data_IF_785896309852
#
_entry.id   IF_785896309852
#
_cell.length_a   1.000
_cell.length_b   1.000
_cell.length_c   1.000
_cell.angle_alpha   90.00
_cell.angle_beta   90.00
_cell.angle_gamma   90.00
#
_symmetry.space_group_name_H-M   'P 1'
#
loop_
_entity.id
_entity.type
_entity.pdbx_description
1 polymer ?
#
# COMPACT_ATOMS: atom_id res chain seq x y z
N UNK A 1 -2.34 14.02 8.54
CA UNK A 1 -3.73 13.85 8.75
C UNK A 1 -3.84 12.46 9.37
N UNK A 2 -4.51 11.75 10.27
CA UNK A 2 -4.33 10.51 10.99
C UNK A 2 -5.81 9.76 10.18
N UNK A 3 -5.61 8.90 10.04
CA UNK A 3 -6.49 7.30 9.86
C UNK A 3 -6.90 6.30 10.16
N UNK A 4 -8.16 5.54 10.58
CA UNK A 4 -7.94 4.14 10.92
C UNK A 4 -8.51 3.74 9.87
N UNK A 5 -7.45 2.57 8.73
CA UNK A 5 -7.61 1.76 7.82
C UNK A 5 -8.16 0.68 7.84
N UNK A 6 -9.57 -0.35 7.73
CA UNK A 6 -9.40 -1.38 7.75
C UNK A 6 -9.87 -1.90 6.62
N UNK A 7 -9.61 -2.98 6.11
CA UNK A 7 -9.29 -3.13 4.62
C UNK A 7 -9.18 -4.79 4.38
N UNK A 8 -10.03 -5.09 3.62
CA UNK A 8 -9.59 -6.79 3.10
C UNK A 8 -9.37 -6.97 1.38
N UNK A 9 -8.29 -7.52 1.38
CA UNK A 9 -7.22 -7.79 0.41
C UNK A 9 -7.58 -9.19 0.06
N UNK A 10 -7.58 -9.36 -1.25
CA UNK A 10 -7.30 -10.69 -2.28
C UNK A 10 -6.56 -10.44 -3.84
N UNK A 11 -6.04 -11.71 -3.78
CA UNK A 11 -5.27 -11.48 -5.21
C UNK A 11 -5.99 -11.99 -6.48
N UNK A 12 -5.90 -10.98 -7.50
CA UNK A 12 -6.57 -11.45 -8.60
C UNK A 12 -5.29 -12.53 -9.49
N UNK A 13 -6.25 -13.69 -10.23
CA UNK A 13 -6.16 -13.96 -11.58
C UNK A 13 -6.37 -12.71 -12.79
N UNK A 14 -5.41 -12.85 -13.89
CA UNK A 14 -5.81 -12.03 -14.75
C UNK A 14 -7.25 -12.07 -15.86
N UNK A 15 -7.92 -13.20 -15.49
CA UNK A 15 -9.53 -12.87 -16.04
C UNK A 15 -10.17 -12.15 -14.66
N UNK A 16 -10.22 -12.91 -13.61
CA UNK A 16 -11.00 -12.29 -12.40
C UNK A 16 -10.90 -10.35 -12.45
N UNK A 17 -9.41 -10.07 -12.82
CA UNK A 17 -9.23 -8.35 -13.07
C UNK A 17 -9.83 -8.08 -13.76
N UNK A 18 -9.92 -8.75 -15.63
CA UNK A 18 -10.36 -8.37 -16.47
C UNK A 18 -11.90 -8.18 -16.49
N UNK A 19 -13.01 -9.10 -15.56
CA UNK A 19 -13.99 -9.51 -15.78
C UNK A 19 -14.65 -7.78 -14.64
N UNK A 20 -14.09 -7.74 -13.16
CA UNK A 20 -13.89 -6.84 -12.91
C UNK A 20 -13.87 -5.24 -13.34
N UNK A 21 -12.43 -5.03 -14.11
CA UNK A 21 -12.56 -4.08 -15.00
C UNK A 21 -13.17 -3.94 -15.41
N UNK A 22 -13.99 -4.50 -16.38
CA UNK A 22 -15.20 -4.68 -17.47
C UNK A 22 -16.13 -3.69 -16.75
N UNK A 23 -16.49 -4.18 -15.33
CA UNK A 23 -17.53 -3.19 -14.65
C UNK A 23 -16.79 -2.06 -14.44
N UNK A 24 -15.79 -1.58 -14.13
CA UNK A 24 -15.15 -0.21 -13.46
C UNK A 24 -14.73 0.46 -14.63
N UNK A 25 -15.20 0.65 -15.69
CA UNK A 25 -14.14 1.49 -17.18
C UNK A 25 -14.81 2.80 -17.33
N UNK A 26 -15.71 3.21 -16.10
CA UNK A 26 -16.71 4.48 -15.90
C UNK A 26 -15.42 4.95 -14.73
N UNK A 27 -14.82 4.51 -13.96
CA UNK A 27 -14.10 5.28 -13.06
C UNK A 27 -11.79 5.57 -13.57
N UNK A 28 -12.00 6.57 -13.56
CA UNK A 28 -10.83 6.78 -14.15
C UNK A 28 -9.57 6.42 -13.06
N UNK A 29 -8.58 5.85 -13.67
CA UNK A 29 -7.46 4.79 -13.36
C UNK A 29 -6.45 6.33 -12.91
N UNK A 30 -5.98 5.87 -11.82
CA UNK A 30 -4.96 7.15 -11.14
C UNK A 30 -3.87 6.05 -11.05
N UNK A 31 -2.54 6.09 -11.30
CA UNK A 31 -1.52 5.77 -11.25
C UNK A 31 -0.56 6.18 -10.36
N UNK A 32 0.33 5.33 -9.71
CA UNK A 32 0.67 5.63 -8.35
C UNK A 32 1.67 4.87 -8.32
N UNK A 33 3.26 5.63 -7.14
CA UNK A 33 4.08 4.78 -7.27
C UNK A 33 4.57 4.75 -5.81
N UNK A 34 4.69 3.92 -5.46
CA UNK A 34 4.90 3.70 -3.56
C UNK A 34 6.58 3.17 -3.76
N UNK A 35 7.20 4.11 -2.93
CA UNK A 35 8.85 3.76 -2.92
C UNK A 35 8.80 3.73 -1.28
N UNK A 36 9.39 2.51 -1.21
CA UNK A 36 9.09 1.89 0.31
C UNK A 36 10.45 2.27 0.78
N UNK A 37 10.72 2.70 2.19
CA UNK A 37 11.37 2.84 2.81
C UNK A 37 11.34 2.01 4.22
N UNK A 38 12.90 1.53 4.86
CA UNK A 38 13.20 0.97 5.96
C UNK A 38 14.60 0.90 6.46
N UNK A 39 15.13 0.28 7.28
CA UNK A 39 16.94 0.44 7.18
C UNK A 39 17.09 -0.80 7.10
N UNK A 40 18.50 -0.57 6.75
CA UNK A 40 19.58 -1.45 6.07
C UNK A 40 18.76 -3.20 6.95
N UNK A 41 18.55 -2.88 8.35
CA UNK A 41 18.07 -4.05 9.02
C UNK A 41 16.54 -4.85 9.04
N UNK A 42 15.69 -3.82 8.05
CA UNK A 42 14.47 -3.92 8.13
C UNK A 42 13.58 -3.58 9.54
N UNK A 43 14.09 -2.74 10.34
CA UNK A 43 13.32 -2.62 11.76
C UNK A 43 12.29 -2.07 11.77
N UNK A 44 11.97 -1.07 10.80
CA UNK A 44 10.76 -0.85 10.78
C UNK A 44 9.58 -2.15 10.36
N UNK A 45 10.01 -2.98 9.83
CA UNK A 45 9.37 -4.20 9.64
C UNK A 45 9.24 -4.99 10.61
N UNK A 46 10.19 -5.04 11.36
CA UNK A 46 10.23 -5.68 12.81
C UNK A 46 9.29 -4.97 13.89
N UNK A 47 8.84 -4.21 13.43
CA UNK A 47 7.98 -3.11 14.14
C UNK A 47 6.68 -3.43 13.99
N UNK A 48 6.88 -4.09 13.13
CA UNK A 48 5.09 -4.28 11.88
C UNK A 48 4.74 -2.93 11.31
N UNK A 49 5.41 -2.19 10.68
CA UNK A 49 5.23 -0.30 10.37
C UNK A 49 5.94 -0.77 9.01
N UNK A 50 5.01 -0.17 8.37
CA UNK A 50 5.05 0.01 6.91
C UNK A 50 5.85 1.85 6.81
N UNK A 51 6.54 2.13 6.16
CA UNK A 51 6.66 3.39 5.87
C UNK A 51 7.17 3.47 4.13
N UNK A 52 6.05 4.32 3.51
CA UNK A 52 6.97 4.62 2.12
C UNK A 52 6.89 6.21 1.82
N UNK A 53 7.02 6.49 0.49
CA UNK A 53 6.84 7.82 -0.10
C UNK A 53 5.81 7.48 -1.21
N UNK A 54 4.65 8.13 -1.68
CA UNK A 54 3.79 7.35 -3.01
C UNK A 54 3.57 9.35 -3.50
N UNK A 55 4.01 8.32 -5.08
CA UNK A 55 3.79 9.62 -6.01
C UNK A 55 2.52 9.25 -7.04
N UNK A 56 2.07 10.32 -6.98
CA UNK A 56 1.33 10.52 -8.34
C UNK A 56 1.15 11.54 -9.41
N UNK A 57 0.91 11.92 -10.10
CA UNK A 57 1.23 12.84 -11.55
C UNK A 57 1.75 14.35 -11.35
N UNK A 58 0.88 14.61 -10.20
CA UNK A 58 1.06 15.80 -9.53
C UNK A 58 1.48 16.24 -8.15
N UNK A 59 1.37 15.11 -7.36
CA UNK A 59 1.42 15.12 -5.55
C UNK A 59 1.87 13.98 -5.11
N UNK A 60 2.50 14.33 -4.13
CA UNK A 60 2.51 13.24 -3.31
C UNK A 60 2.24 13.24 -1.68
N UNK A 61 2.40 11.90 -1.09
CA UNK A 61 2.90 11.97 0.26
C UNK A 61 3.75 10.62 0.68
N UNK A 62 3.91 10.87 2.06
CA UNK A 62 4.36 9.93 2.89
C UNK A 62 3.31 9.77 4.08
N UNK A 63 3.68 8.63 4.09
CA UNK A 63 2.35 7.38 4.98
C UNK A 63 3.27 6.71 5.36
N UNK A 64 3.41 6.83 7.01
CA UNK A 64 3.77 5.58 7.97
C UNK A 64 2.03 4.81 8.15
N UNK A 65 2.10 3.78 8.40
CA UNK A 65 1.56 2.86 8.61
C UNK A 65 1.75 1.83 9.67
N UNK A 66 1.23 1.92 11.28
CA UNK A 66 1.13 1.53 12.32
C UNK A 66 0.19 0.61 12.54
N UNK A 67 0.29 -0.67 13.09
CA UNK A 67 -0.67 -2.02 13.40
C UNK A 67 -1.73 -1.23 14.75
N UNK A 68 -3.09 -1.51 14.74
CA UNK A 68 -3.82 -1.43 16.26
C UNK A 68 -4.53 -2.91 16.16
N UNK A 69 -5.13 -2.77 17.36
CA UNK A 69 -5.84 -4.02 17.80
C UNK A 69 -6.86 -4.30 16.26
N UNK A 70 -7.21 -3.16 15.81
CA UNK A 70 -8.52 -3.64 14.71
C UNK A 70 -8.01 -2.84 13.23
N UNK A 71 -7.40 -3.03 12.17
CA UNK A 71 -6.84 -2.67 11.07
C UNK A 71 -5.37 -1.27 11.48
N UNK A 72 -4.91 -0.51 10.63
CA UNK A 72 -3.99 -0.27 10.54
C UNK A 72 -3.89 1.29 10.79
N UNK A 73 -3.19 1.72 11.48
CA UNK A 73 -3.27 3.65 11.68
C UNK A 73 -2.48 4.33 10.79
N UNK A 74 -2.31 5.25 9.84
CA UNK A 74 -2.03 6.03 8.98
C UNK A 74 -1.52 6.98 9.27
N UNK A 75 -0.44 7.79 9.64
CA UNK A 75 -0.26 8.76 9.18
C UNK A 75 0.34 9.30 8.25
N UNK A 76 -0.56 10.56 7.67
CA UNK A 76 -0.12 10.87 6.23
C UNK A 76 0.44 12.11 6.24
N UNK A 77 1.13 12.27 5.55
CA UNK A 77 2.31 13.95 5.52
C UNK A 77 2.22 14.00 3.63
N UNK A 78 1.29 15.51 3.36
CA UNK A 78 1.26 15.14 1.85
C UNK A 78 2.59 16.21 1.70
N UNK A 79 3.03 16.10 0.53
CA UNK A 79 4.86 16.13 -0.33
C UNK A 79 4.46 17.00 -1.32
N UNK A 80 5.12 17.80 -1.33
CA UNK A 80 5.73 18.41 -2.94
C UNK A 80 6.12 17.67 -3.61
N UNK A 81 6.44 17.19 -5.12
CA UNK A 81 7.24 16.10 -5.98
C UNK A 81 8.38 16.33 -5.84
N UNK A 82 8.82 17.76 -5.50
CA UNK A 82 10.16 17.56 -5.55
C UNK A 82 10.86 17.49 -4.24
N UNK A 83 10.19 17.95 -3.24
CA UNK A 83 10.22 17.21 -1.61
C UNK A 83 10.39 15.70 -1.55
N UNK A 84 9.68 14.93 -2.23
CA UNK A 84 9.16 13.38 -2.65
C UNK A 84 10.50 12.77 -3.61
N UNK A 85 10.98 13.93 -4.92
CA UNK A 85 12.23 13.13 -5.35
C UNK A 85 13.79 13.26 -4.21
N UNK A 86 14.00 14.32 -3.41
CA UNK A 86 14.83 14.34 -2.95
C UNK A 86 14.99 13.32 -1.99
N UNK A 87 13.91 13.01 -1.27
CA UNK A 87 13.68 12.30 0.22
C UNK A 87 13.95 10.96 -0.70
N UNK A 88 13.20 10.67 -1.39
CA UNK A 88 13.62 9.06 -2.01
C UNK A 88 15.01 9.32 -2.63
N UNK A 89 15.64 9.86 -2.87
CA UNK A 89 16.77 9.73 -3.69
C UNK A 89 18.01 9.82 -2.18
N UNK A 90 17.44 10.76 -1.25
CA UNK A 90 18.76 11.24 -0.41
C UNK A 90 18.49 10.91 1.28
N UNK A 91 17.02 10.60 1.81
CA UNK A 91 16.78 10.49 2.71
C UNK A 91 16.08 11.45 3.43
N UNK A 92 15.81 12.06 4.33
CA UNK A 92 16.02 12.98 5.48
C UNK A 92 14.13 12.95 5.77
N UNK A 93 13.26 12.61 6.16
CA UNK A 93 11.95 13.11 5.92
C UNK A 93 11.71 13.92 7.00
N UNK A 94 10.81 14.81 6.65
CA UNK A 94 10.17 15.90 7.14
C UNK A 94 9.89 15.62 8.79
N UNK A 95 9.94 16.58 9.26
CA UNK A 95 9.18 16.66 11.03
C UNK A 95 7.98 16.56 10.88
N UNK A 96 7.93 15.55 11.27
CA UNK A 96 6.36 15.29 11.32
C UNK A 96 5.98 13.70 12.50
N UNK A 97 4.42 13.54 12.89
CA UNK A 97 3.57 12.47 14.20
C UNK A 97 4.58 11.46 13.10
N UNK A 98 4.81 10.62 11.87
CA UNK A 98 4.95 9.47 11.41
C UNK A 98 6.32 9.44 12.25
N UNK A 99 7.38 10.88 11.78
CA UNK A 99 9.06 10.86 12.54
C UNK A 99 8.73 10.61 13.56
N UNK A 100 8.54 11.17 14.57
CA UNK A 100 8.61 10.64 15.88
C UNK A 100 8.01 9.78 16.60
N UNK A 101 6.71 8.88 15.83
CA UNK A 101 6.51 7.69 15.91
C UNK A 101 8.06 6.58 15.54
N UNK A 102 8.28 6.77 14.45
CA UNK A 102 9.93 6.41 14.15
C UNK A 102 10.86 6.21 14.98
N UNK A 103 11.14 7.61 15.75
CA UNK A 103 12.15 7.69 16.59
C UNK A 103 11.92 6.99 18.30
N UNK A 104 10.57 7.33 18.56
CA UNK A 104 10.25 6.47 19.74
C UNK A 104 10.58 4.86 19.54
N UNK A 105 10.12 4.27 18.52
CA UNK A 105 10.94 3.14 18.05
C UNK A 105 12.61 2.94 18.27
N UNK A 106 13.21 4.06 18.65
CA UNK A 106 14.99 3.65 19.02
C UNK A 106 15.35 3.47 17.05
N UNK A 107 14.48 3.83 16.17
CA UNK A 107 15.19 4.00 14.41
C UNK A 107 15.50 5.59 14.55
N UNK A 108 16.87 5.13 14.19
CA UNK A 108 17.39 6.51 13.56
C UNK A 108 17.12 7.00 12.21
N UNK A 109 16.49 7.85 12.22
CA UNK A 109 15.86 8.47 10.70
C UNK A 109 17.32 8.37 10.00
N UNK A 110 18.47 8.81 10.53
CA UNK A 110 19.31 8.95 9.32
C UNK A 110 20.01 7.01 8.74
N UNK A 111 19.17 6.11 9.53
CA UNK A 111 19.30 4.77 8.69
C UNK A 111 18.45 4.40 8.00
N UNK A 112 17.42 5.60 7.53
CA UNK A 112 16.47 5.50 6.52
C UNK A 112 16.55 5.21 5.25
N UNK A 113 16.42 4.36 4.05
CA UNK A 113 17.13 4.39 2.89
C UNK A 113 15.21 3.95 2.40
N UNK A 114 15.45 4.41 1.33
CA UNK A 114 14.37 4.15 0.15
C UNK A 114 15.08 2.96 -0.38
N UNK A 115 14.53 1.32 -0.41
CA UNK A 115 15.04 0.34 -1.09
C UNK A 115 14.29 -0.63 -2.39
N UNK A 116 13.05 -0.39 -2.59
CA UNK A 116 12.09 -0.41 -3.84
C UNK A 116 11.41 0.34 -4.23
N UNK A 117 10.50 -0.10 -5.27
CA UNK A 117 9.28 0.61 -5.75
C UNK A 117 8.35 -0.08 -6.18
N UNK A 118 7.14 0.15 -6.24
CA UNK A 118 5.83 -0.46 -6.93
C UNK A 118 5.00 0.33 -7.22
N UNK A 119 4.90 0.80 -8.68
CA UNK A 119 4.01 0.99 -9.45
C UNK A 119 2.28 0.28 -9.87
N UNK A 120 1.25 1.48 -9.29
CA UNK A 120 -0.14 0.77 -8.96
C UNK A 120 -1.12 1.31 -10.13
N UNK A 121 -1.72 0.82 -10.88
CA UNK A 121 -2.53 1.03 -12.13
C UNK A 121 -3.84 1.09 -10.85
N UNK A 122 -4.38 2.29 -10.50
CA UNK A 122 -5.62 2.32 -9.19
C UNK A 122 -6.76 2.57 -10.29
N UNK A 123 -7.70 1.60 -9.39
CA UNK A 123 -9.32 2.03 -9.66
C UNK A 123 -10.16 2.17 -8.66
N UNK A 124 -10.39 3.20 -7.75
CA UNK A 124 -11.13 3.32 -7.34
C UNK A 124 -12.43 3.78 -7.20
N UNK A 125 -13.25 2.95 -6.51
CA UNK A 125 -15.03 3.61 -6.33
C UNK A 125 -15.51 3.14 -5.23
N UNK A 126 -16.61 4.11 -4.58
CA UNK A 126 -17.45 3.91 -3.54
C UNK A 126 -18.67 3.28 -3.91
N UNK A 127 -18.77 1.82 -3.06
CA UNK A 127 -20.08 1.17 -2.99
C UNK A 127 -20.84 0.89 -1.90
N UNK A 128 -22.07 0.49 -2.09
CA UNK A 128 -22.54 0.32 -0.63
C UNK A 128 -22.02 -0.65 0.75
N UNK A 129 -21.19 -1.32 0.34
CA UNK A 129 -20.46 -2.04 1.58
C UNK A 129 -18.66 -1.47 1.45
N UNK A 130 -18.58 0.03 1.02
CA UNK A 130 -17.19 0.32 1.15
C UNK A 130 -16.55 0.89 0.00
N UNK A 131 -15.53 1.29 0.14
CA UNK A 131 -14.44 1.81 -0.74
C UNK A 131 -13.57 0.89 -1.55
N UNK A 132 -13.79 0.32 -2.58
CA UNK A 132 -13.43 -0.72 -3.54
C UNK A 132 -12.39 -0.21 -4.59
N UNK A 133 -11.06 -0.86 -4.38
CA UNK A 133 -10.12 -0.53 -5.11
C UNK A 133 -9.41 -1.85 -6.19
N UNK A 134 -9.01 -1.48 -7.30
CA UNK A 134 -9.26 -2.85 -8.71
C UNK A 134 -7.63 -2.11 -9.07
N UNK A 135 -6.42 -2.80 -8.26
CA UNK A 135 -5.33 -2.62 -8.82
C UNK A 135 -4.53 -3.55 -9.48
N UNK A 136 -3.79 -2.99 -10.36
CA UNK A 136 -2.76 -3.74 -11.81
C UNK A 136 -1.29 -3.21 -10.92
N UNK A 137 -0.74 -4.12 -10.44
CA UNK A 137 0.59 -3.79 -9.37
C UNK A 137 1.74 -4.19 -10.84
N UNK A 138 2.77 -3.57 -10.78
CA UNK A 138 4.40 -3.52 -11.29
C UNK A 138 5.20 -3.36 -10.23
N UNK A 139 5.93 -4.12 -10.26
CA UNK A 139 7.41 -3.55 -9.58
C UNK A 139 8.33 -5.34 -10.29
N UNK A 140 9.62 -4.71 -10.21
CA UNK A 140 10.41 -5.35 -10.43
C UNK A 140 10.55 -6.00 -11.99
N UNK A 141 10.39 -7.25 -12.28
CA UNK A 141 9.64 -8.04 -13.37
C UNK A 141 8.44 -8.84 -12.82
N UNK A 142 8.07 -8.40 -11.91
CA UNK A 142 6.64 -9.03 -11.70
C UNK A 142 5.50 -7.92 -12.11
N UNK A 143 4.24 -8.69 -12.49
CA UNK A 143 3.34 -7.79 -12.36
C UNK A 143 1.82 -8.91 -11.33
N UNK A 144 0.99 -8.45 -10.91
CA UNK A 144 -0.31 -8.82 -10.08
C UNK A 144 -1.17 -7.83 -10.34
N UNK A 145 -2.12 -8.43 -9.33
CA UNK A 145 -3.76 -7.68 -9.99
C UNK A 145 -4.34 -8.85 -8.53
N UNK A 146 -5.13 -7.28 -8.04
CA UNK A 146 -5.85 -7.22 -6.93
C UNK A 146 -6.82 -6.32 -6.58
N UNK A 147 -7.42 -7.04 -5.41
CA UNK A 147 -8.68 -5.98 -4.65
C UNK A 147 -8.58 -6.13 -3.65
N UNK A 148 -8.79 -4.67 -2.91
CA UNK A 148 -9.17 -4.55 -1.68
C UNK A 148 -10.79 -3.64 -1.46
N UNK A 149 -10.96 -3.77 -0.46
CA UNK A 149 -12.25 -3.58 0.14
C UNK A 149 -11.64 -2.31 1.67
N UNK A 150 -11.96 -0.85 1.89
CA UNK A 150 -11.61 -0.38 2.74
C UNK A 150 -13.30 -0.24 3.48
N UNK A 151 -13.23 -0.44 4.63
CA UNK A 151 -14.06 -0.50 5.56
C UNK A 151 -14.55 0.11 6.67
N UNK A 152 -15.69 0.43 7.79
CA UNK A 152 -15.82 1.54 9.04
C UNK A 152 -15.88 0.05 9.79
N UNK A 153 -16.70 -0.87 9.54
CA UNK A 153 -16.63 -1.97 10.76
C UNK A 153 -15.99 -3.18 10.07
N UNK A 154 -15.24 -3.71 10.51
CA UNK A 154 -14.23 -5.07 10.88
C UNK A 154 -15.16 -6.02 10.38
N UNK A 155 -16.29 -6.45 11.41
CA UNK A 155 -17.09 -7.77 11.48
C UNK A 155 -18.08 -8.05 10.24
N UNK A 156 -19.08 -6.61 9.80
CA UNK A 156 -19.42 -6.44 8.47
C UNK A 156 -18.86 -6.17 7.59
N UNK A 157 -17.97 -5.68 7.82
CA UNK A 157 -17.19 -5.54 6.39
C UNK A 157 -16.26 -6.90 5.77
N UNK A 158 -15.98 -8.06 6.75
CA UNK A 158 -15.70 -9.23 6.46
C UNK A 158 -16.68 -10.06 5.20
N UNK A 159 -17.95 -9.71 6.20
CA UNK A 159 -19.04 -10.76 5.57
C UNK A 159 -19.33 -10.00 4.25
N UNK A 160 -19.46 -8.60 4.06
CA UNK A 160 -19.54 -7.97 2.60
C UNK A 160 -18.46 -8.73 1.82
N UNK A 161 -17.15 -8.15 1.90
CA UNK A 161 -16.06 -8.56 1.02
C UNK A 161 -16.18 -9.96 0.81
N UNK A 162 -16.64 -11.26 1.74
CA UNK A 162 -16.71 -12.55 1.29
C UNK A 162 -18.16 -12.66 -0.06
N UNK A 163 -19.09 -11.95 0.82
CA UNK A 163 -20.77 -12.08 -0.13
C UNK A 163 -20.16 -11.54 -1.69
N UNK A 164 -19.39 -10.27 -1.76
CA UNK A 164 -18.78 -9.48 -3.18
C UNK A 164 -17.52 -11.02 -3.81
N UNK A 165 -16.94 -11.56 -3.24
CA UNK A 165 -16.05 -12.62 -3.83
C UNK A 165 -16.77 -13.59 -4.04
N UNK A 166 -17.98 -13.99 -3.45
CA UNK A 166 -18.76 -15.11 -4.13
C UNK A 166 -19.82 -14.45 -5.63
N UNK A 167 -20.07 -13.33 -5.19
CA UNK A 167 -21.44 -12.70 -6.45
C UNK A 167 -20.48 -12.77 -7.51
N UNK A 168 -18.91 -12.52 -7.48
CA UNK A 168 -18.26 -12.10 -8.87
C UNK A 168 -17.32 -13.63 -8.65
N UNK A 169 -17.77 -14.49 -8.19
CA UNK A 169 -17.40 -15.95 -8.64
C UNK A 169 -15.40 -15.98 -8.41
N UNK A 170 -15.08 -15.15 -7.54
CA UNK A 170 -13.74 -15.13 -7.32
C UNK A 170 -13.60 -15.95 -5.43
N UNK A 171 -12.74 -16.81 -5.87
CA UNK A 171 -12.02 -17.81 -4.67
C UNK A 171 -10.88 -16.69 -4.09
N UNK A 172 -11.45 -17.02 -2.77
CA UNK A 172 -10.32 -16.04 -1.89
C UNK A 172 -8.91 -16.52 -1.72
N UNK A 173 -7.64 -15.57 -2.23
CA UNK A 173 -6.28 -15.93 -2.25
C UNK A 173 -5.77 -14.81 -1.65
N UNK A 174 -4.87 -15.45 -0.90
CA UNK A 174 -4.61 -14.24 0.42
C UNK A 174 -3.27 -13.85 -0.46
N UNK A 175 -3.25 -12.34 0.03
CA UNK A 175 -2.46 -11.25 -0.66
C UNK A 175 -1.78 -10.37 0.55
N UNK A 176 -0.07 -10.73 0.54
CA UNK A 176 0.96 -10.25 1.15
C UNK A 176 0.84 -8.82 0.86
N UNK A 177 1.03 -8.30 2.20
CA UNK A 177 1.31 -6.48 1.54
C UNK A 177 2.25 -6.14 0.67
N UNK A 178 1.90 -5.29 -0.21
CA UNK A 178 2.52 -4.61 -1.40
C UNK A 178 4.02 -4.72 -1.14
N UNK A 179 4.38 -4.19 0.05
CA UNK A 179 5.82 -3.90 0.69
C UNK A 179 6.55 -4.93 0.48
N UNK A 180 5.53 -6.21 1.27
CA UNK A 180 6.04 -7.88 1.22
C UNK A 180 6.25 -8.44 0.42
N UNK A 181 5.70 -7.79 -1.08
CA UNK A 181 5.72 -8.67 -2.24
C UNK A 181 7.19 -7.76 -2.94
N UNK A 182 7.18 -6.58 -2.68
CA UNK A 182 8.25 -5.92 -3.26
C UNK A 182 10.14 -6.16 -2.61
N UNK A 183 9.81 -6.32 -1.12
CA UNK A 183 10.92 -6.68 -0.34
C UNK A 183 11.47 -8.09 -0.77
N UNK A 184 10.52 -9.25 -1.23
CA UNK A 184 10.49 -10.49 -1.48
C UNK A 184 11.49 -10.49 -2.95
N UNK A 185 11.23 -9.44 -4.22
CA UNK A 185 11.46 -9.60 -5.72
C UNK A 185 13.34 -8.80 -4.89
N UNK A 186 13.75 -8.17 -3.96
CA UNK A 186 14.76 -7.54 -3.76
C UNK A 186 16.20 -9.06 -2.88
N UNK A 187 15.35 -10.09 -1.68
CA UNK A 187 15.98 -11.22 -2.00
C UNK A 187 16.60 -11.73 -2.92
N UNK A 188 15.68 -12.10 -4.14
CA UNK A 188 16.02 -13.13 -5.23
C UNK A 188 17.46 -12.60 -5.84
N UNK A 189 17.50 -11.01 -5.88
CA UNK A 189 18.56 -10.02 -6.38
C UNK A 189 19.99 -10.53 -5.43
N UNK A 190 20.22 -10.59 -4.48
CA UNK A 190 21.03 -10.68 -3.58
C UNK A 190 21.55 -12.14 -3.48
N UNK A 191 20.98 -13.01 -3.24
CA UNK A 191 20.92 -14.72 -3.62
C UNK A 191 21.65 -14.96 -4.58
N UNK A 192 22.22 -14.77 -5.23
CA UNK A 192 22.77 -14.85 -6.93
C UNK A 192 24.28 -14.03 -6.91
#
# INVERSE_FOLDING_TARGET
MTNLEIEYKTLLTKNEYNRLLSQMKHVTPVTQTNYYIDTKAFDLKANKMSLRIRTFANSAELTLKVPEKVGNREYNVPLFLEQAKDMIKHGNLPESTALDIIISKGIKPSALVTFGNLTTVRRETVIPIGKLALDYNLYANTKDYELELEVSDALQGKIDFDSFLSEHHIAFKYAKSKVARCINTLKKFNDK
#
